data_IF_860248185875
#
_entry.id   IF_860248185875
#
_cell.length_a   1.000
_cell.length_b   1.000
_cell.length_c   1.000
_cell.angle_alpha   90.00
_cell.angle_beta   90.00
_cell.angle_gamma   90.00
#
_symmetry.space_group_name_H-M   'P 1'
#
loop_
_entity.id
_entity.type
_entity.pdbx_description
1 polymer ?
#
# COMPACT_ATOMS: atom_id res chain seq x y z
N UNK A 1 26.04 -18.74 -1.33
CA UNK A 1 25.44 -17.30 -1.47
C UNK A 1 23.99 -17.61 -1.75
N UNK A 2 22.79 -17.09 -0.47
CA UNK A 2 21.86 -17.60 -0.66
C UNK A 2 20.63 -16.50 -1.95
N UNK A 3 20.24 -17.71 -2.49
CA UNK A 3 19.56 -17.19 -3.52
C UNK A 3 18.29 -16.13 -3.12
N UNK A 4 18.40 -14.71 -2.81
CA UNK A 4 17.55 -14.16 -2.14
C UNK A 4 16.24 -14.05 -3.31
N UNK A 5 15.32 -14.99 -3.36
CA UNK A 5 13.69 -15.19 -3.58
C UNK A 5 12.83 -14.23 -3.20
N UNK A 6 13.71 -13.01 -3.17
CA UNK A 6 12.29 -11.68 -3.03
C UNK A 6 11.04 -12.66 -4.24
N UNK A 7 10.41 -12.74 -3.33
CA UNK A 7 9.39 -12.79 -4.01
C UNK A 7 8.42 -11.29 -4.33
N UNK A 8 7.99 -11.12 -4.97
CA UNK A 8 7.64 -9.34 -5.43
C UNK A 8 6.29 -9.93 -5.08
N UNK A 9 5.39 -8.63 -4.69
CA UNK A 9 3.92 -8.92 -4.76
C UNK A 9 3.88 -9.08 -6.29
N UNK A 10 3.08 -9.83 -6.04
CA UNK A 10 2.70 -10.03 -8.11
C UNK A 10 2.14 -8.92 -8.97
N UNK A 11 2.93 -8.57 -9.41
CA UNK A 11 2.39 -7.17 -10.41
C UNK A 11 1.40 -7.67 -11.23
N UNK A 12 -0.13 -7.63 -10.69
CA UNK A 12 -0.82 -7.74 -11.94
C UNK A 12 -1.76 -8.68 -10.91
N UNK A 13 -1.87 -9.50 -9.89
CA UNK A 13 -3.06 -10.52 -9.58
C UNK A 13 -4.21 -9.24 -9.15
N UNK A 14 -5.30 -9.37 -10.07
CA UNK A 14 -6.44 -8.83 -9.71
C UNK A 14 -6.80 -9.23 -8.79
N UNK A 15 -7.14 -7.68 -7.64
CA UNK A 15 -7.49 -7.98 -6.34
C UNK A 15 -8.87 -8.72 -6.45
N UNK A 16 -9.17 -10.42 -6.68
CA UNK A 16 -10.65 -10.98 -6.63
C UNK A 16 -10.92 -11.00 -5.40
N UNK A 17 -11.27 -9.45 -4.36
CA UNK A 17 -12.16 -9.71 -3.20
C UNK A 17 -13.39 -9.98 -3.52
N UNK A 18 -13.98 -11.52 -3.56
CA UNK A 18 -14.91 -11.71 -3.34
C UNK A 18 -14.87 -13.71 -3.53
N UNK A 19 -13.73 -13.84 -4.77
CA UNK A 19 -13.66 -15.01 -4.90
C UNK A 19 -12.52 -16.21 -3.29
N UNK A 20 -13.68 -17.15 -3.12
CA UNK A 20 -13.15 -18.16 -2.21
C UNK A 20 -11.30 -18.39 -2.56
N UNK A 21 -10.29 -18.25 -1.82
CA UNK A 21 -8.97 -18.89 -1.89
C UNK A 21 -8.86 -19.90 -1.95
N UNK A 22 -8.53 -21.16 -3.03
CA UNK A 22 -8.53 -22.39 -2.60
C UNK A 22 -7.62 -23.02 -1.55
N UNK A 23 -7.26 -24.06 -1.24
CA UNK A 23 -6.38 -24.41 -0.27
C UNK A 23 -4.93 -24.43 -0.59
N UNK A 24 -4.69 -24.73 -1.66
CA UNK A 24 -3.30 -24.45 -2.45
C UNK A 24 -3.25 -22.81 -2.21
N UNK A 25 -3.81 -21.79 -2.58
CA UNK A 25 -3.08 -20.00 -2.26
C UNK A 25 -3.29 -20.13 -0.97
N UNK A 26 -4.34 -20.63 0.01
CA UNK A 26 -4.09 -20.26 1.01
C UNK A 26 -2.91 -20.90 1.52
N UNK A 27 -2.57 -21.85 1.13
CA UNK A 27 -0.90 -22.41 1.69
C UNK A 27 0.53 -21.40 1.59
N UNK A 28 0.02 -20.77 0.28
CA UNK A 28 1.22 -20.25 -0.08
C UNK A 28 1.03 -18.94 0.39
N UNK A 29 -0.07 -18.39 0.47
CA UNK A 29 -0.37 -17.11 1.08
C UNK A 29 0.74 -17.47 2.48
N UNK A 30 -0.06 -17.97 3.09
CA UNK A 30 0.60 -18.41 4.68
C UNK A 30 1.97 -18.71 4.65
N UNK A 31 2.56 -19.32 3.79
CA UNK A 31 3.97 -19.39 3.78
C UNK A 31 4.65 -18.25 3.64
N UNK A 32 4.28 -17.37 2.61
CA UNK A 32 5.13 -15.73 2.09
C UNK A 32 4.88 -15.47 3.72
N UNK A 33 3.72 -15.66 4.11
CA UNK A 33 3.49 -14.75 5.30
C UNK A 33 4.54 -14.95 6.27
N UNK A 34 4.77 -16.11 7.12
CA UNK A 34 5.60 -16.56 7.85
C UNK A 34 7.26 -16.57 7.31
N UNK A 35 7.11 -16.12 6.25
CA UNK A 35 9.04 -16.04 5.76
C UNK A 35 9.40 -14.39 6.35
N UNK A 36 8.50 -13.54 5.25
CA UNK A 36 8.09 -12.00 5.43
C UNK A 36 8.43 -12.20 7.65
N UNK A 37 7.74 -12.57 8.09
CA UNK A 37 8.00 -12.40 9.74
C UNK A 37 9.35 -13.00 10.58
N UNK A 38 9.55 -14.33 9.65
CA UNK A 38 11.02 -14.58 9.86
C UNK A 38 12.48 -13.63 9.79
N UNK A 39 12.03 -12.76 8.22
CA UNK A 39 12.94 -11.72 7.62
C UNK A 39 12.86 -10.74 8.35
N UNK A 40 11.29 -10.61 8.96
CA UNK A 40 11.79 -8.62 9.88
C UNK A 40 12.24 -9.25 11.33
N UNK A 41 12.00 -10.20 12.03
CA UNK A 41 12.73 -10.55 13.21
C UNK A 41 13.95 -10.59 12.90
N UNK A 42 15.10 -10.69 11.78
CA UNK A 42 16.69 -10.71 11.43
C UNK A 42 17.04 -9.92 11.52
N UNK A 43 15.92 -8.69 10.27
CA UNK A 43 16.34 -7.27 9.83
C UNK A 43 16.49 -6.57 10.76
N UNK A 44 17.50 -5.23 10.52
CA UNK A 44 18.32 -4.05 11.32
C UNK A 44 17.94 -3.09 10.72
N UNK A 45 17.73 -3.33 8.93
CA UNK A 45 17.86 -2.14 8.14
C UNK A 45 16.24 -1.63 8.00
N UNK A 46 16.16 -0.27 8.84
CA UNK A 46 15.10 -0.04 8.82
C UNK A 46 14.21 -0.25 7.54
N UNK A 47 14.85 0.46 6.55
CA UNK A 47 13.81 0.06 5.17
C UNK A 47 13.76 -1.14 4.78
N UNK A 48 14.41 -1.91 5.08
CA UNK A 48 13.91 -3.35 4.41
C UNK A 48 12.90 -3.53 5.53
N UNK A 49 12.67 -3.73 6.81
CA UNK A 49 11.85 -3.38 7.93
C UNK A 49 10.88 -2.70 7.09
N UNK A 50 10.62 -1.99 6.91
CA UNK A 50 9.25 -1.28 6.16
C UNK A 50 8.90 -2.11 4.74
N UNK A 51 9.47 -2.28 4.03
CA UNK A 51 9.05 -3.40 2.76
C UNK A 51 8.88 -4.99 3.08
N UNK A 52 9.59 -5.40 4.00
CA UNK A 52 9.54 -6.40 4.29
C UNK A 52 7.82 -6.41 5.57
N UNK A 53 7.38 -5.51 5.47
CA UNK A 53 6.18 -5.34 7.23
C UNK A 53 4.84 -4.87 5.60
N UNK A 54 5.41 -3.90 4.90
CA UNK A 54 4.10 -3.72 3.74
C UNK A 54 4.01 -5.49 2.83
N UNK A 55 4.64 -6.09 2.86
CA UNK A 55 4.75 -7.20 2.35
C UNK A 55 3.93 -8.19 2.97
N UNK A 56 3.82 -8.07 4.40
CA UNK A 56 3.40 -8.72 5.62
C UNK A 56 1.71 -8.41 5.28
N UNK A 57 1.91 -7.25 5.36
CA UNK A 57 0.37 -6.84 5.41
C UNK A 57 -0.57 -6.93 4.24
N UNK A 58 0.53 -6.92 3.11
CA UNK A 58 -0.74 -7.69 2.02
C UNK A 58 -1.16 -9.10 2.13
N UNK A 59 -0.26 -9.86 2.73
CA UNK A 59 -0.09 -11.29 2.32
C UNK A 59 -1.21 -11.58 3.59
N UNK A 60 -1.43 -10.82 4.96
CA UNK A 60 -2.30 -10.99 6.01
C UNK A 60 -3.58 -10.56 5.73
N UNK A 61 -4.08 -9.80 4.59
CA UNK A 61 -4.94 -9.13 4.22
C UNK A 61 -5.73 -10.00 3.26
N UNK A 62 -4.96 -10.99 2.23
CA UNK A 62 -5.42 -11.91 1.39
C UNK A 62 -5.85 -13.15 2.21
N UNK A 63 -5.03 -13.70 3.36
CA UNK A 63 -5.58 -14.76 3.91
C UNK A 63 -6.96 -14.63 5.11
N UNK A 64 -7.96 -15.87 5.15
CA UNK A 64 -9.12 -15.76 5.96
C UNK A 64 -8.46 -15.03 7.44
N UNK A 65 -9.60 -14.50 7.99
CA UNK A 65 -9.42 -13.81 9.45
C UNK A 65 -8.68 -14.80 10.49
N UNK A 66 -8.92 -16.08 10.16
CA UNK A 66 -8.72 -16.69 11.37
C UNK A 66 -7.37 -17.61 10.93
N UNK A 67 -7.05 -17.40 9.98
CA UNK A 67 -5.72 -18.04 9.60
C UNK A 67 -4.71 -16.53 9.98
N UNK A 68 -5.56 -15.22 9.20
CA UNK A 68 -4.31 -13.79 9.20
C UNK A 68 -4.29 -13.74 11.05
N UNK A 69 -5.23 -13.90 11.56
CA UNK A 69 -5.28 -13.14 13.48
C UNK A 69 -4.01 -14.36 14.31
N UNK A 70 -3.42 -15.40 14.02
CA UNK A 70 -2.75 -16.39 14.34
C UNK A 70 -1.37 -15.32 15.12
N UNK A 71 -0.98 -14.42 14.55
CA UNK A 71 0.06 -13.50 15.08
C UNK A 71 0.09 -12.22 14.80
N UNK A 72 -0.10 -11.28 15.40
CA UNK A 72 -0.50 -9.77 15.41
C UNK A 72 0.46 -8.74 14.73
N UNK A 73 -0.17 -7.99 13.57
CA UNK A 73 1.09 -7.60 12.32
C UNK A 73 1.48 -6.26 13.66
N UNK A 74 0.84 -5.60 14.61
CA UNK A 74 1.25 -4.47 15.32
C UNK A 74 2.85 -4.96 16.27
N UNK A 75 3.33 -6.44 16.59
CA UNK A 75 4.29 -6.84 16.81
C UNK A 75 5.67 -6.77 15.67
N UNK A 76 5.30 -6.30 14.52
CA UNK A 76 6.06 -6.04 13.25
C UNK A 76 6.12 -4.61 12.95
N UNK A 77 5.59 -4.03 13.36
CA UNK A 77 5.53 -2.42 13.50
C UNK A 77 7.01 -1.75 13.28
N UNK A 78 7.63 -1.74 11.82
CA UNK A 78 9.10 -0.92 12.24
C UNK A 78 9.17 0.16 12.67
N UNK A 79 10.37 0.55 13.79
CA UNK A 79 10.37 1.86 14.12
C UNK A 79 10.80 2.81 13.45
N UNK A 80 10.12 3.05 12.33
CA UNK A 80 10.65 3.76 11.13
C UNK A 80 10.09 5.26 11.62
N UNK A 81 10.97 5.84 12.08
CA UNK A 81 10.22 7.64 12.13
C UNK A 81 10.10 7.92 10.62
N UNK A 82 9.07 8.21 10.27
CA UNK A 82 8.44 8.50 9.12
C UNK A 82 8.24 9.73 9.07
N UNK A 83 8.23 10.78 8.20
CA UNK A 83 8.08 12.23 8.56
C UNK A 83 6.57 12.71 8.44
N UNK A 84 5.69 12.34 9.62
CA UNK A 84 4.04 12.79 9.67
C UNK A 84 3.91 13.43 9.41
N UNK A 85 4.37 14.87 9.39
CA UNK A 85 4.02 15.85 9.26
C UNK A 85 4.27 16.36 7.17
N UNK A 86 5.20 15.88 6.80
CA UNK A 86 5.15 15.37 5.07
C UNK A 86 4.28 14.47 5.09
N UNK A 87 3.86 13.26 5.36
CA UNK A 87 2.52 12.66 5.17
C UNK A 87 1.25 13.65 5.84
N UNK A 88 1.18 13.98 6.46
CA UNK A 88 -0.01 14.97 6.85
C UNK A 88 -0.57 16.43 5.71
N UNK A 89 0.91 16.64 4.92
CA UNK A 89 1.17 17.60 4.53
C UNK A 89 0.42 17.08 3.22
N UNK A 90 1.17 15.48 2.45
CA UNK A 90 0.89 15.26 1.43
C UNK A 90 -1.07 14.74 1.23
N UNK A 91 -1.76 14.65 2.67
CA UNK A 91 -3.06 14.18 2.61
C UNK A 91 -4.24 15.33 2.33
N UNK A 92 -3.56 16.34 3.05
CA UNK A 92 -4.21 17.36 3.29
C UNK A 92 -3.98 18.60 1.56
N UNK A 93 -3.23 18.16 0.85
CA UNK A 93 -3.12 18.33 -0.61
C UNK A 93 -4.04 17.45 -1.53
N UNK A 94 -3.65 16.27 -0.85
CA UNK A 94 -5.41 15.24 -1.73
C UNK A 94 -6.69 15.59 -1.31
N UNK A 95 -6.81 16.15 0.01
CA UNK A 95 -8.02 16.39 0.12
C UNK A 95 -8.54 17.76 -0.79
N UNK A 96 -7.77 18.89 -0.57
CA UNK A 96 -7.91 20.13 -1.55
C UNK A 96 -7.70 19.99 -2.84
N UNK A 97 -7.25 18.89 -3.51
CA UNK A 97 -7.45 18.31 -5.02
C UNK A 97 -9.05 18.18 -5.36
N UNK A 98 -9.11 17.37 -4.37
CA UNK A 98 -10.78 16.94 -4.60
C UNK A 98 -11.57 17.55 -4.23
N UNK A 99 -11.63 18.51 -3.50
CA UNK A 99 -12.73 19.62 -3.34
C UNK A 99 -12.58 20.81 -4.26
N UNK A 100 -11.48 20.72 -4.63
CA UNK A 100 -11.14 21.51 -6.52
C UNK A 100 -12.22 20.55 -7.21
N UNK A 101 -12.73 19.16 -7.33
CA UNK A 101 -13.42 18.63 -8.37
C UNK A 101 -12.05 17.83 -8.88
N UNK A 102 -10.73 17.89 -8.70
CA UNK A 102 -9.68 17.20 -9.22
C UNK A 102 -10.04 15.48 -9.82
N UNK A 103 -9.85 15.11 -10.90
CA UNK A 103 -10.69 13.67 -10.91
C UNK A 103 -8.80 12.89 -10.85
N UNK A 104 -8.91 12.85 -9.88
CA UNK A 104 -7.51 12.46 -9.07
C UNK A 104 -7.61 10.53 -8.53
N UNK A 105 -8.67 10.04 -7.89
CA UNK A 105 -9.03 8.97 -7.73
C UNK A 105 -9.12 8.00 -8.95
N UNK A 106 -8.65 7.02 -9.21
CA UNK A 106 -8.82 5.94 -10.18
C UNK A 106 -9.92 5.05 -9.50
N UNK A 107 -10.38 4.54 -8.38
CA UNK A 107 -10.99 3.68 -7.38
C UNK A 107 -12.21 3.98 -8.35
N UNK A 108 -13.31 2.99 -8.92
CA UNK A 108 -14.56 3.10 -8.38
C UNK A 108 -15.33 2.62 -7.25
N UNK A 109 -14.25 2.37 -6.45
CA UNK A 109 -14.90 1.89 -5.02
C UNK A 109 -15.00 2.97 -4.21
N UNK A 110 -16.01 3.28 -3.36
CA UNK A 110 -16.30 4.41 -2.58
C UNK A 110 -15.30 4.54 -1.28
N UNK A 111 -14.92 3.01 -0.60
CA UNK A 111 -13.88 2.44 0.21
C UNK A 111 -12.75 2.58 -0.15
N UNK A 112 -12.25 3.04 -0.95
CA UNK A 112 -11.15 2.99 -1.82
C UNK A 112 -10.28 4.35 -2.49
N UNK A 113 -9.06 5.01 -2.46
CA UNK A 113 -8.95 6.13 -3.10
C UNK A 113 -7.75 4.94 -3.44
N UNK A 114 -7.59 5.11 -4.84
CA UNK A 114 -6.44 4.73 -6.16
C UNK A 114 -5.86 5.83 -6.39
N UNK A 115 -4.50 6.06 -6.29
CA UNK A 115 -4.09 7.18 -6.84
C UNK A 115 -2.75 6.70 -7.58
N UNK A 116 -2.78 7.69 -8.97
CA UNK A 116 -1.44 7.77 -9.75
C UNK A 116 -0.69 8.45 -9.81
N UNK A 117 0.61 8.14 -9.17
CA UNK A 117 1.33 9.13 -8.13
C UNK A 117 2.27 9.97 -9.88
N UNK A 118 2.49 9.28 -10.39
CA UNK A 118 2.90 9.75 -12.08
C UNK A 118 2.06 11.09 -12.77
N UNK A 119 0.76 11.08 -12.50
CA UNK A 119 -0.20 11.75 -12.78
C UNK A 119 -0.32 13.17 -12.24
N UNK A 120 0.18 12.94 -10.62
CA UNK A 120 -0.71 13.69 -9.32
C UNK A 120 0.91 14.43 -9.20
N UNK A 121 2.46 13.80 -9.32
CA UNK A 121 3.51 14.67 -9.03
C UNK A 121 3.57 16.15 -10.00
N UNK A 122 3.02 16.63 -11.06
CA UNK A 122 2.92 17.62 -11.69
C UNK A 122 2.12 18.83 -10.57
N UNK A 123 0.90 17.93 -10.75
CA UNK A 123 -0.51 18.97 -9.37
C UNK A 123 0.63 19.57 -8.43
N UNK A 124 1.24 18.32 -7.24
CA UNK A 124 1.54 18.34 -5.85
C UNK A 124 3.08 19.10 -6.48
N UNK A 125 3.65 19.00 -7.12
CA UNK A 125 5.12 20.57 -7.55
C UNK A 125 4.83 21.63 -7.40
N UNK A 126 3.31 21.85 -8.23
CA UNK A 126 3.00 23.23 -8.18
C UNK A 126 2.92 23.98 -6.90
N UNK A 127 2.56 25.45 -7.10
CA UNK A 127 1.59 26.23 -5.81
C UNK A 127 0.80 25.81 -5.66
N UNK A 128 -0.33 25.45 -4.81
CA UNK A 128 0.21 25.78 -3.33
C UNK A 128 0.90 25.11 -2.38
N UNK A 129 0.77 23.99 -2.94
CA UNK A 129 1.43 22.27 -2.57
C UNK A 129 3.16 22.36 -2.32
N UNK A 130 3.87 22.51 -3.38
CA UNK A 130 5.28 22.72 -3.84
C UNK A 130 5.70 20.97 -2.89
N UNK A 131 5.12 20.09 -2.94
CA UNK A 131 5.34 18.61 -2.65
C UNK A 131 6.04 17.96 -3.62
N UNK A 132 7.38 17.52 -3.20
CA UNK A 132 7.61 16.49 -3.92
C UNK A 132 7.69 14.83 -3.97
N UNK A 133 7.39 13.83 -5.13
CA UNK A 133 7.14 12.51 -4.67
C UNK A 133 8.44 11.88 -4.58
N UNK A 134 9.02 12.36 -3.73
CA UNK A 134 10.64 11.78 -3.53
C UNK A 134 10.35 10.47 -2.71
N UNK A 135 11.46 9.51 -2.69
CA UNK A 135 11.90 8.46 -1.61
C UNK A 135 11.29 8.44 -0.28
N UNK A 136 11.01 9.71 0.29
CA UNK A 136 10.96 9.83 1.70
C UNK A 136 9.30 9.73 1.75
N UNK A 137 8.84 10.64 0.95
CA UNK A 137 7.39 10.15 0.84
C UNK A 137 6.58 9.38 0.82
N UNK A 138 6.98 8.57 -0.57
CA UNK A 138 7.06 7.24 -0.71
C UNK A 138 7.08 6.08 0.37
N UNK A 139 7.93 6.55 1.24
CA UNK A 139 8.02 5.49 2.09
C UNK A 139 7.35 5.84 3.37
N UNK A 140 6.88 7.11 3.63
CA UNK A 140 5.72 7.59 4.34
C UNK A 140 4.40 7.16 3.89
N UNK A 141 4.16 7.08 2.68
CA UNK A 141 3.03 6.67 2.33
C UNK A 141 2.81 4.93 2.60
N UNK A 142 4.21 4.21 2.05
CA UNK A 142 3.97 3.08 2.69
C UNK A 142 3.33 2.53 4.09
N UNK A 143 3.66 3.85 5.04
CA UNK A 143 3.59 3.45 6.26
C UNK A 143 2.36 3.88 7.02
N UNK A 144 1.20 4.82 5.81
CA UNK A 144 0.19 5.30 6.47
C UNK A 144 -0.98 4.47 6.81
N UNK A 145 -1.18 4.84 7.87
CA UNK A 145 -2.87 4.33 8.05
C UNK A 145 -4.01 4.40 8.55
N UNK A 146 -4.36 6.19 7.98
CA UNK A 146 -5.53 6.63 7.37
C UNK A 146 -4.78 7.87 6.74
N UNK A 147 -5.39 7.99 5.07
CA UNK A 147 -5.83 6.42 4.57
C UNK A 147 -4.76 5.59 4.97
N UNK A 148 -5.52 4.20 4.45
CA UNK A 148 -4.46 2.76 5.44
C UNK A 148 -3.94 2.38 3.76
N UNK A 149 -2.67 2.34 3.49
CA UNK A 149 -2.24 1.83 2.37
C UNK A 149 -2.62 0.51 2.37
N UNK A 150 -2.91 0.14 1.11
CA UNK A 150 -3.31 -1.46 0.77
C UNK A 150 -2.42 -2.17 0.23
N UNK A 151 -1.57 -1.29 -1.13
CA UNK A 151 -0.58 -1.87 -1.94
C UNK A 151 -0.17 -1.21 -2.95
N UNK A 152 0.30 -0.98 -4.60
CA UNK A 152 0.26 -0.86 -5.60
C UNK A 152 -0.06 -1.96 -6.75
N UNK A 153 -0.90 -1.83 -7.21
CA UNK A 153 -1.28 -2.36 -8.43
C UNK A 153 -2.31 -1.74 -9.85
N UNK A 154 -2.51 -2.68 -10.56
CA UNK A 154 -2.99 -2.07 -12.46
C UNK A 154 -4.74 -2.33 -11.30
N UNK A 155 -5.43 -0.73 -11.55
CA UNK A 155 -6.88 -0.50 -11.08
C UNK A 155 -7.54 -0.17 -12.82
N UNK A 156 -9.01 -0.72 -12.71
CA UNK A 156 -9.59 0.13 -14.26
C UNK A 156 -10.26 1.22 -13.08
N UNK A 157 -9.57 2.59 -14.40
CA UNK A 157 -9.63 3.22 -13.75
C UNK A 157 -11.10 4.17 -14.06
N UNK A 158 -11.32 5.22 -13.25
CA UNK A 158 -12.50 5.51 -13.37
C UNK A 158 -12.77 6.64 -13.81
N UNK A 159 -11.44 7.16 -14.14
CA UNK A 159 -11.48 8.47 -14.88
C UNK A 159 -10.75 8.98 -16.50
N UNK A 160 -10.26 7.32 -16.61
CA UNK A 160 -9.80 7.27 -18.52
C UNK A 160 -10.18 5.67 -18.56
N UNK A 161 -11.00 4.98 -18.08
CA UNK A 161 -11.68 3.84 -18.38
C UNK A 161 -10.53 3.01 -19.04
N UNK A 162 -9.25 3.10 -18.30
CA UNK A 162 -8.17 2.50 -19.09
C UNK A 162 -7.31 1.88 -17.74
N UNK A 163 -6.35 0.54 -17.96
CA UNK A 163 -5.91 0.17 -17.05
C UNK A 163 -5.03 1.18 -16.27
N UNK A 164 -5.09 1.57 -14.78
CA UNK A 164 -3.73 2.86 -14.62
C UNK A 164 -3.12 2.05 -13.55
N UNK A 165 -2.09 2.35 -13.62
CA UNK A 165 -0.85 1.83 -11.95
C UNK A 165 -0.76 2.29 -10.80
N UNK A 166 -1.66 2.59 -9.94
CA UNK A 166 -1.97 3.26 -8.69
C UNK A 166 -1.49 2.96 -7.29
N UNK A 167 -0.95 3.71 -6.77
CA UNK A 167 -0.99 3.14 -5.45
C UNK A 167 -2.44 3.31 -4.59
N UNK A 168 -2.56 2.48 -3.52
CA UNK A 168 -4.29 2.31 -3.44
C UNK A 168 -4.46 1.77 -1.96
N UNK A 169 -5.05 2.90 -1.43
CA UNK A 169 -5.46 2.98 0.13
C UNK A 169 -7.27 2.91 0.73
N UNK A 170 -7.27 2.38 1.78
CA UNK A 170 -8.45 2.02 1.85
C UNK A 170 -8.59 3.43 2.55
N UNK A 171 -10.20 4.16 2.66
CA UNK A 171 -10.66 5.23 3.02
C UNK A 171 -11.67 4.41 4.16
N UNK A 172 -11.59 4.71 5.24
CA UNK A 172 -12.39 5.07 6.19
C UNK A 172 -13.83 5.97 5.26
N UNK A 173 -15.06 5.01 5.18
CA UNK A 173 -16.41 5.52 4.94
C UNK A 173 -16.62 6.56 5.74
N UNK A 174 -17.22 7.67 5.40
CA UNK A 174 -17.89 8.59 6.18
C UNK A 174 -18.81 8.61 6.42
#
# INVERSE_FOLDING_TARGET
MADNQNYPIPSGAPDSAGVPLTATETSELLHCRLERMRLLRKERDPLIQAELYSQLQYFSRRLPDAIGAVEPLQAYVPALEYDAELLRHFWQAIDQLQAQGQAINHSCAPSRLALHLNTLAPLLAAAPFRLGLDGELRRALKASESPAFLGIGKVHSAITSKSAHCWIFRRVAD
#
